data_IF_321658968844
#
_entry.id   IF_321658968844
#
_cell.length_a   1.000
_cell.length_b   1.000
_cell.length_c   1.000
_cell.angle_alpha   90.00
_cell.angle_beta   90.00
_cell.angle_gamma   90.00
#
_symmetry.space_group_name_H-M   'P 1'
#
loop_
_entity.id
_entity.type
_entity.pdbx_description
1 polymer ?
#
# COMPACT_ATOMS: atom_id res chain seq x y z
N UNK A 1 3.13 -1.11 -14.15
CA UNK A 1 3.20 -0.22 -13.36
C UNK A 1 4.26 0.20 -12.05
N UNK A 2 4.34 1.27 -11.61
CA UNK A 2 5.65 1.41 -10.24
C UNK A 2 4.57 1.18 -9.43
N UNK A 3 5.25 0.95 -8.61
CA UNK A 3 4.25 0.46 -7.01
C UNK A 3 4.71 1.84 -6.19
N UNK A 4 3.65 1.85 -5.53
CA UNK A 4 4.04 3.72 -4.54
C UNK A 4 4.85 2.86 -3.24
N UNK A 5 5.80 3.62 -2.53
CA UNK A 5 6.80 3.56 -1.68
C UNK A 5 5.68 3.16 -0.43
N UNK A 6 6.18 2.67 0.32
CA UNK A 6 5.18 2.44 1.96
C UNK A 6 5.63 3.63 2.76
N UNK A 7 4.46 4.18 3.71
CA UNK A 7 4.42 5.21 3.96
C UNK A 7 3.88 5.94 3.28
N UNK A 8 3.42 6.14 2.28
CA UNK A 8 2.23 6.54 1.25
C UNK A 8 1.05 6.71 1.97
N UNK A 9 0.30 7.93 2.11
CA UNK A 9 -1.41 8.02 2.55
C UNK A 9 -1.95 8.51 0.79
N UNK A 10 -2.82 7.50 1.05
CA UNK A 10 -3.83 7.51 -0.31
C UNK A 10 -5.39 7.54 0.15
N UNK A 11 -6.04 8.12 -0.81
CA UNK A 11 -7.52 8.07 -0.38
C UNK A 11 -7.85 6.44 -1.46
N UNK A 12 -8.74 5.81 -1.32
CA UNK A 12 -9.69 4.42 -1.67
C UNK A 12 -11.00 5.16 -2.52
N UNK A 13 -11.29 4.44 -3.35
CA UNK A 13 -12.49 5.11 -4.04
C UNK A 13 -13.97 4.82 -2.77
N UNK A 14 -14.29 4.14 -2.34
CA UNK A 14 -15.05 3.08 -1.46
C UNK A 14 -14.90 3.65 0.33
N UNK A 15 -13.69 4.70 0.37
CA UNK A 15 -13.13 4.73 1.95
C UNK A 15 -13.21 6.18 2.44
N UNK A 16 -13.93 6.45 3.22
CA UNK A 16 -13.98 7.87 3.76
C UNK A 16 -12.64 7.72 4.44
N UNK A 17 -12.07 7.25 5.24
CA UNK A 17 -10.77 7.35 5.62
C UNK A 17 -9.67 6.68 5.06
N UNK A 18 -8.33 7.49 4.78
CA UNK A 18 -7.09 7.42 4.08
C UNK A 18 -6.85 6.10 4.94
N UNK A 19 -5.90 5.73 3.64
CA UNK A 19 -5.04 4.50 4.18
C UNK A 19 -3.90 4.49 3.84
N UNK A 20 -2.80 4.51 4.77
CA UNK A 20 -1.41 4.25 5.03
C UNK A 20 -0.52 2.72 4.42
N UNK A 21 -0.04 2.78 3.13
CA UNK A 21 0.58 1.89 2.61
C UNK A 21 1.57 1.15 3.50
N UNK A 22 1.75 0.24 3.92
CA UNK A 22 2.36 -0.40 4.85
C UNK A 22 2.97 -2.10 3.88
N UNK A 23 2.81 -2.40 3.30
CA UNK A 23 3.26 -3.80 2.15
C UNK A 23 2.95 -3.36 0.61
N UNK A 24 3.26 -3.97 0.10
CA UNK A 24 3.50 -4.34 -1.19
C UNK A 24 3.49 -5.76 -1.56
N UNK A 25 2.66 -6.37 -2.71
CA UNK A 25 2.84 -7.46 -3.38
C UNK A 25 2.40 -9.01 -2.28
N UNK A 26 1.38 -8.40 -2.09
CA UNK A 26 0.79 -9.23 -0.66
C UNK A 26 -0.19 -10.29 -0.79
N UNK A 27 -0.02 -11.74 -0.66
CA UNK A 27 -0.67 -13.05 -0.91
C UNK A 27 -1.44 -12.98 0.24
N UNK A 28 -3.09 -13.10 0.18
CA UNK A 28 -3.68 -13.55 1.16
C UNK A 28 -3.79 -14.53 1.46
N UNK A 29 -4.32 -15.42 2.25
CA UNK A 29 -4.79 -16.78 3.28
C UNK A 29 -5.28 -17.37 1.75
N UNK A 30 -6.65 -16.48 1.25
CA UNK A 30 -7.07 -17.66 -0.27
C UNK A 30 -6.38 -17.09 -1.05
N UNK A 31 -4.93 -17.14 -1.51
CA UNK A 31 -3.93 -17.21 -2.67
C UNK A 31 -4.50 -15.60 -3.16
N UNK A 32 -5.19 -15.26 -2.89
CA UNK A 32 -5.39 -13.67 -3.71
C UNK A 32 -4.13 -12.75 -3.82
N UNK A 33 -3.35 -12.05 -4.92
CA UNK A 33 -2.28 -11.32 -5.20
C UNK A 33 -2.98 -9.82 -5.60
N UNK A 34 -2.36 -8.99 -4.04
CA UNK A 34 -2.78 -8.15 -3.89
C UNK A 34 -1.44 -6.84 -4.25
N UNK A 35 -1.89 -5.57 -4.97
CA UNK A 35 -0.60 -5.01 -4.68
C UNK A 35 0.18 -4.28 -3.83
N UNK A 36 -1.34 -4.06 -3.01
CA UNK A 36 -1.08 -3.28 -1.16
C UNK A 36 -1.56 -4.00 -0.13
N UNK A 37 -0.57 -3.82 0.63
CA UNK A 37 -1.38 -3.98 2.38
C UNK A 37 -1.55 -2.46 2.96
N UNK A 38 -2.36 -1.86 3.48
CA UNK A 38 -2.36 -1.10 4.30
C UNK A 38 -3.25 -0.63 5.72
N UNK A 39 -3.09 0.21 6.33
CA UNK A 39 -3.82 0.70 7.63
C UNK A 39 -4.53 1.47 7.93
N UNK A 40 -5.38 2.09 8.13
CA UNK A 40 -6.05 3.30 8.11
C UNK A 40 -5.50 4.18 9.33
N UNK A 41 -5.37 5.45 8.44
CA UNK A 41 -4.42 6.94 8.96
C UNK A 41 -5.52 7.60 9.63
N UNK A 42 -5.27 8.49 10.41
CA UNK A 42 -3.50 7.93 11.06
C UNK A 42 -3.72 6.88 12.25
N UNK A 43 -4.63 6.46 12.41
CA UNK A 43 -4.89 5.19 13.76
C UNK A 43 -3.60 4.22 13.54
N UNK A 44 -3.05 3.85 12.10
CA UNK A 44 -2.18 2.63 11.96
C UNK A 44 -2.81 1.26 12.70
N UNK A 45 -1.69 0.26 12.62
CA UNK A 45 -2.02 -0.99 12.87
C UNK A 45 -2.35 -1.05 14.76
N UNK A 46 -3.11 -1.73 14.66
CA UNK A 46 -4.05 -1.93 15.98
C UNK A 46 -4.38 -3.29 16.51
N UNK A 47 -4.41 -4.39 15.15
CA UNK A 47 -4.60 -5.56 15.39
C UNK A 47 -4.76 -6.02 13.59
N UNK A 48 -4.83 -7.52 13.30
CA UNK A 48 -5.40 -7.93 12.00
C UNK A 48 -6.39 -7.74 11.34
N UNK A 49 -6.80 -7.47 12.54
CA UNK A 49 -8.30 -6.83 11.84
C UNK A 49 -8.56 -5.78 11.02
N UNK A 50 -7.76 -4.76 11.08
CA UNK A 50 -7.10 -3.27 10.37
C UNK A 50 -6.72 -3.14 9.70
N UNK A 51 -6.27 -4.68 8.89
CA UNK A 51 -5.47 -4.51 7.87
C UNK A 51 -5.95 -4.48 6.59
N UNK A 52 -5.93 -4.04 5.43
CA UNK A 52 -6.81 -3.89 4.15
C UNK A 52 -5.53 -4.43 3.15
N UNK A 53 -6.32 -5.42 2.19
CA UNK A 53 -5.01 -5.60 0.76
C UNK A 53 -5.80 -5.02 -0.15
N UNK A 54 -5.45 -4.36 -1.02
CA UNK A 54 -6.24 -3.42 -1.92
C UNK A 54 -5.13 -3.42 -3.33
N UNK A 55 -5.84 -3.04 -4.14
CA UNK A 55 -5.27 -3.23 -5.76
C UNK A 55 -5.11 -1.66 -5.93
N UNK A 56 -3.93 -0.86 -6.43
CA UNK A 56 -3.81 0.19 -7.52
C UNK A 56 -4.94 0.54 -8.13
N UNK A 57 -5.64 -0.25 -8.56
CA UNK A 57 -6.87 0.77 -9.66
C UNK A 57 -7.70 1.28 -8.38
N UNK A 58 -7.86 1.26 -7.23
CA UNK A 58 -8.85 1.64 -5.75
C UNK A 58 -8.42 2.72 -5.53
N UNK A 59 -7.23 3.21 -6.07
CA UNK A 59 -6.63 4.41 -5.52
C UNK A 59 -7.31 6.01 -5.91
N UNK A 60 -7.84 6.74 -5.56
CA UNK A 60 -8.00 8.00 -5.68
C UNK A 60 -7.47 9.31 -5.93
N UNK A 61 -6.57 9.40 -5.20
CA UNK A 61 -5.77 10.40 -4.27
C UNK A 61 -4.37 9.79 -3.88
N UNK A 62 -3.04 9.70 -4.36
CA UNK A 62 -2.03 10.05 -3.03
C UNK A 62 -2.00 11.38 -2.58
N UNK A 63 -2.03 11.35 -1.21
CA UNK A 63 -2.47 12.41 -0.40
C UNK A 63 -1.05 12.44 -0.20
N UNK A 64 -0.26 11.77 0.16
CA UNK A 64 1.35 11.75 0.71
C UNK A 64 2.22 10.47 0.31
N UNK A 65 3.10 11.34 -0.23
CA UNK A 65 4.12 10.48 -0.83
C UNK A 65 4.98 9.46 0.37
N UNK A 66 4.94 8.15 0.27
CA UNK A 66 5.94 7.73 1.19
C UNK A 66 7.49 8.09 1.02
N UNK A 67 8.40 7.59 2.48
CA UNK A 67 9.75 8.29 2.14
C UNK A 67 10.57 7.46 1.11
N UNK A 68 11.14 8.04 -0.24
CA UNK A 68 12.00 8.00 -1.12
C UNK A 68 13.41 7.86 -0.79
N UNK A 69 13.79 6.40 -0.23
CA UNK A 69 15.51 6.71 -0.27
C UNK A 69 16.36 5.63 -1.59
N UNK A 70 17.37 5.84 -1.62
CA UNK A 70 18.30 4.75 -2.43
C UNK A 70 18.04 3.46 -2.45
N UNK A 71 17.65 2.65 -1.22
CA UNK A 71 16.89 1.34 -0.68
C UNK A 71 16.07 1.03 -1.17
N UNK A 72 14.72 2.05 -1.58
CA UNK A 72 13.12 2.06 -1.70
C UNK A 72 13.78 2.16 -3.50
N UNK A 73 14.34 2.87 -3.72
CA UNK A 73 14.37 2.94 -5.21
C UNK A 73 14.95 1.50 -5.61
N UNK A 74 15.85 0.98 -5.28
CA UNK A 74 16.63 0.13 -5.50
C UNK A 74 15.44 -1.29 -5.46
N UNK A 75 14.85 -1.49 -4.54
CA UNK A 75 13.51 -2.56 -4.01
C UNK A 75 13.03 -2.35 -4.85
N UNK A 76 12.56 -1.17 -5.88
CA UNK A 76 10.76 -0.87 -6.56
C UNK A 76 11.41 -1.65 -7.94
N UNK A 77 13.24 -1.14 -8.28
CA UNK A 77 12.83 -1.56 -9.72
C UNK A 77 12.95 -3.22 -9.59
N UNK A 78 13.69 -3.75 -8.40
CA UNK A 78 13.55 -5.30 -8.91
C UNK A 78 12.12 -5.65 -8.23
N UNK A 79 10.86 -5.23 -7.89
CA UNK A 79 9.23 -5.88 -7.81
C UNK A 79 8.77 -5.34 -9.10
N UNK A 80 9.62 -4.78 -10.33
CA UNK A 80 8.92 -4.26 -11.39
C UNK A 80 9.33 -5.33 -12.54
N UNK A 81 10.56 -6.53 -12.23
CA UNK A 81 11.44 -7.60 -12.73
C UNK A 81 10.18 -9.14 -12.41
N UNK A 82 9.27 -8.87 -11.89
CA UNK A 82 8.63 -10.06 -11.03
C UNK A 82 7.34 -10.01 -12.02
#
# INVERSE_FOLDING_TARGET
>A
MKLLPIGTVVKLEDMEQSVMIIGRMAISEDKREFDYVGVLYPIGFIGNENVLCFNYDKITEEMHKGYMTDEELVLREKLLEV
#
